data_IF_586815825551
#
_entry.id   IF_586815825551
#
_cell.length_a   1.000
_cell.length_b   1.000
_cell.length_c   1.000
_cell.angle_alpha   90.00
_cell.angle_beta   90.00
_cell.angle_gamma   90.00
#
_symmetry.space_group_name_H-M   'P 1'
#
loop_
_entity.id
_entity.type
_entity.pdbx_description
1 polymer ?
#
# COMPACT_ATOMS: atom_id res chain seq x y z
N UNK A 1 -21.36 -13.59 -2.10
CA UNK A 1 -19.79 -14.17 -1.78
C UNK A 1 -19.20 -12.75 -0.96
N UNK A 2 -18.74 -13.33 -0.41
CA UNK A 2 -17.45 -11.75 0.00
C UNK A 2 -16.79 -12.51 -1.01
N UNK A 3 -15.50 -11.45 -1.72
CA UNK A 3 -14.95 -11.44 -2.50
C UNK A 3 -13.51 -11.88 -2.22
N UNK A 4 -12.74 -13.11 -1.68
CA UNK A 4 -11.94 -13.56 -1.00
C UNK A 4 -10.69 -13.42 -1.97
N UNK A 5 -10.29 -13.55 -3.30
CA UNK A 5 -9.33 -13.33 -4.19
C UNK A 5 -9.65 -12.33 -5.05
N UNK A 6 -8.81 -11.65 -5.32
CA UNK A 6 -8.27 -9.86 -6.15
C UNK A 6 -7.03 -10.50 -7.20
N UNK A 7 -7.82 -10.44 -8.52
CA UNK A 7 -6.67 -10.37 -9.60
C UNK A 7 -6.15 -8.74 -9.95
N UNK A 8 -4.80 -8.55 -10.18
CA UNK A 8 -4.68 -7.41 -10.56
C UNK A 8 -4.47 -7.57 -12.19
N UNK A 9 -5.40 -7.42 -12.64
CA UNK A 9 -5.59 -7.31 -14.93
C UNK A 9 -4.87 -6.36 -15.13
N UNK A 10 -4.91 -4.89 -14.70
CA UNK A 10 -4.20 -3.94 -15.53
C UNK A 10 -3.27 -2.92 -14.41
N UNK A 11 -2.28 -2.24 -14.86
CA UNK A 11 -1.29 -0.97 -14.28
C UNK A 11 -1.73 -0.28 -15.30
N UNK A 12 -2.25 1.02 -15.45
CA UNK A 12 -2.08 2.36 -16.11
C UNK A 12 -1.75 3.56 -15.25
N UNK A 13 -0.67 4.50 -16.10
CA UNK A 13 -0.17 5.50 -15.61
C UNK A 13 -1.36 6.31 -16.36
N UNK A 14 -1.38 7.82 -15.29
CA UNK A 14 -1.99 8.50 -15.47
C UNK A 14 -1.56 9.81 -16.41
N UNK A 15 -1.83 9.87 -17.53
CA UNK A 15 -1.45 10.94 -18.33
C UNK A 15 -2.04 12.58 -18.23
N UNK A 16 -1.95 13.37 -16.96
CA UNK A 16 -2.50 14.16 -16.99
C UNK A 16 -1.29 15.05 -16.28
N UNK A 17 -1.54 16.41 -17.08
CA UNK A 17 -0.25 17.56 -16.67
C UNK A 17 -0.74 17.71 -15.19
N UNK A 18 0.58 17.78 -13.50
CA UNK A 18 -0.15 17.40 -12.76
C UNK A 18 0.34 16.53 -11.70
N UNK A 19 -0.53 15.19 -12.55
CA UNK A 19 -0.79 14.15 -11.95
C UNK A 19 0.13 12.93 -11.91
N UNK A 20 1.17 12.24 -10.91
CA UNK A 20 2.05 11.61 -10.82
C UNK A 20 1.39 10.46 -10.69
N UNK A 21 0.67 9.14 -10.93
CA UNK A 21 0.30 8.51 -10.43
C UNK A 21 -0.01 7.40 -11.67
N UNK A 22 -0.01 6.04 -10.99
CA UNK A 22 -0.71 4.61 -11.24
C UNK A 22 -2.35 4.46 -10.74
N UNK A 23 -2.97 3.92 -12.00
CA UNK A 23 -4.09 3.46 -11.83
C UNK A 23 -4.32 1.92 -12.07
N UNK A 24 -4.59 1.22 -10.91
CA UNK A 24 -4.55 -0.24 -10.39
C UNK A 24 -5.57 -0.99 -10.58
N UNK A 25 -6.01 -1.79 -11.91
CA UNK A 25 -7.25 -2.34 -11.67
C UNK A 25 -7.20 -3.56 -11.01
N UNK A 26 -8.28 -3.38 -10.16
CA UNK A 26 -8.43 -4.83 -9.34
C UNK A 26 -9.94 -5.87 -9.89
N UNK A 27 -9.90 -7.05 -10.45
CA UNK A 27 -11.19 -7.60 -10.63
C UNK A 27 -11.50 -8.95 -9.77
N UNK A 28 -12.29 -9.29 -9.05
CA UNK A 28 -12.57 -9.95 -8.33
C UNK A 28 -12.49 -11.52 -9.12
N UNK A 29 -11.67 -12.53 -8.15
CA UNK A 29 -11.83 -14.05 -8.99
C UNK A 29 -12.65 -15.14 -8.82
N UNK A 30 -13.19 -14.44 -7.73
CA UNK A 30 -14.47 -15.31 -7.03
C UNK A 30 -15.60 -14.09 -6.33
N UNK A 31 -16.94 -14.96 -5.93
CA UNK A 31 -17.50 -14.11 -5.43
C UNK A 31 -18.68 -13.14 -6.78
N UNK A 32 -18.91 -11.70 -6.45
CA UNK A 32 -19.70 -10.69 -7.52
C UNK A 32 -18.85 -10.76 -8.43
N UNK A 33 -19.15 -10.94 -9.99
CA UNK A 33 -18.46 -10.64 -11.48
C UNK A 33 -17.95 -8.86 -10.71
N UNK A 34 -19.54 -8.45 -10.98
CA UNK A 34 -19.70 -6.78 -10.92
C UNK A 34 -18.72 -5.76 -9.62
N UNK A 35 -17.97 -6.54 -8.44
CA UNK A 35 -17.38 -5.63 -7.47
C UNK A 35 -15.86 -5.53 -8.13
N UNK A 36 -15.47 -5.09 -9.28
CA UNK A 36 -14.25 -4.73 -9.28
C UNK A 36 -13.84 -3.14 -9.16
N UNK A 37 -12.65 -3.07 -9.23
CA UNK A 37 -12.62 -1.15 -8.84
C UNK A 37 -11.41 -0.88 -9.11
N UNK A 38 -10.71 0.09 -9.21
CA UNK A 38 -9.69 0.79 -9.55
C UNK A 38 -9.39 1.63 -8.74
N UNK A 39 -7.86 1.22 -8.12
CA UNK A 39 -6.75 2.04 -6.99
C UNK A 39 -5.93 2.82 -7.83
N UNK A 40 -6.47 4.44 -7.00
CA UNK A 40 -5.09 5.49 -7.42
C UNK A 40 -4.27 5.42 -6.83
N UNK A 41 -3.17 5.22 -7.30
CA UNK A 41 -1.65 5.41 -6.09
C UNK A 41 -0.52 6.20 -7.11
N UNK A 42 -0.49 7.43 -6.13
CA UNK A 42 0.66 8.37 -6.48
C UNK A 42 1.71 7.19 -6.84
N UNK A 43 3.01 7.76 -7.73
CA UNK A 43 4.09 7.58 -7.89
C UNK A 43 5.12 7.28 -7.03
N UNK A 44 5.17 8.01 -6.12
CA UNK A 44 5.85 8.57 -4.78
C UNK A 44 5.46 7.61 -3.60
N UNK A 45 4.16 7.04 -3.86
CA UNK A 45 3.68 5.92 -2.74
C UNK A 45 4.43 4.71 -2.23
N UNK A 46 5.42 4.38 -3.30
CA UNK A 46 5.91 2.96 -3.22
C UNK A 46 7.55 3.70 -2.49
N UNK A 47 7.42 4.82 -2.49
CA UNK A 47 8.95 5.27 -1.44
C UNK A 47 8.49 5.71 0.01
N UNK A 48 7.33 6.28 -0.12
CA UNK A 48 6.92 6.51 0.92
C UNK A 48 6.69 5.67 1.83
N UNK A 49 5.69 4.99 1.45
CA UNK A 49 5.41 3.20 2.18
C UNK A 49 6.73 2.68 2.38
N UNK A 50 7.82 2.57 1.88
CA UNK A 50 9.14 2.35 1.65
C UNK A 50 9.36 2.34 3.40
N UNK A 51 10.01 4.16 3.17
CA UNK A 51 9.93 5.06 4.17
C UNK A 51 9.36 4.60 5.86
N UNK A 52 7.92 5.19 5.70
CA UNK A 52 6.73 4.64 6.66
C UNK A 52 7.33 3.76 7.67
N UNK A 53 7.60 2.70 7.02
CA UNK A 53 7.30 0.87 7.44
C UNK A 53 8.80 0.67 7.44
N UNK A 54 9.98 1.14 7.25
CA UNK A 54 11.12 0.79 7.08
C UNK A 54 11.57 -0.35 6.26
N UNK A 55 10.98 -0.15 4.75
CA UNK A 55 10.83 -1.71 4.06
C UNK A 55 11.79 -1.01 3.14
N UNK A 56 12.52 -2.22 2.50
CA UNK A 56 13.93 -2.79 1.80
C UNK A 56 13.54 -2.90 0.36
N UNK A 57 12.26 -3.50 0.08
CA UNK A 57 11.97 -3.50 -1.46
C UNK A 57 11.11 -3.41 -1.87
N UNK A 58 10.72 -2.73 -3.08
CA UNK A 58 9.51 -2.60 -3.81
C UNK A 58 8.42 -3.18 -3.66
N UNK A 59 8.58 -4.64 -3.42
CA UNK A 59 7.59 -5.50 -3.53
C UNK A 59 7.27 -5.26 -1.77
N UNK A 60 7.81 -5.70 -1.14
CA UNK A 60 7.56 -5.21 0.24
C UNK A 60 6.54 -4.12 0.45
N UNK A 61 6.98 -2.57 -0.37
CA UNK A 61 5.99 -1.59 -0.75
C UNK A 61 4.60 -1.65 -0.89
N UNK A 62 4.79 -2.22 -1.88
CA UNK A 62 3.97 -2.38 -3.41
C UNK A 62 2.47 -3.62 -3.00
N UNK A 63 3.38 -4.42 -1.89
CA UNK A 63 2.40 -5.69 -0.75
C UNK A 63 1.12 -4.55 0.09
N UNK A 64 2.17 -3.31 0.71
CA UNK A 64 1.17 -2.52 1.42
C UNK A 64 0.39 -1.66 0.68
N UNK A 65 0.73 -1.41 -0.64
CA UNK A 65 -0.06 -0.44 -1.25
C UNK A 65 -1.51 -1.16 -2.33
N UNK A 66 -1.00 -2.54 -2.44
CA UNK A 66 -2.22 -3.36 -2.91
C UNK A 66 -3.05 -3.78 -1.99
N UNK A 67 -3.21 -3.68 -1.06
CA UNK A 67 -4.10 -4.44 0.19
C UNK A 67 -4.84 -3.15 0.94
N UNK A 68 -3.73 -2.43 0.61
CA UNK A 68 -4.51 -0.94 1.30
C UNK A 68 -6.18 -0.66 1.12
N UNK A 69 -6.49 -0.55 -0.49
CA UNK A 69 -7.80 -0.25 -0.44
C UNK A 69 -8.84 -1.37 0.36
N UNK A 70 -8.38 -2.42 0.06
CA UNK A 70 -9.25 -3.64 0.91
C UNK A 70 -9.34 -3.10 2.21
N UNK A 71 -8.52 -2.90 3.23
CA UNK A 71 -8.61 -1.95 4.22
C UNK A 71 -9.60 -1.14 4.09
N UNK A 72 -9.94 -0.11 3.63
CA UNK A 72 -10.56 1.59 3.64
C UNK A 72 -11.70 0.83 4.02
N UNK A 73 -12.46 0.27 3.98
CA UNK A 73 -14.04 -0.06 4.20
C UNK A 73 -13.90 -0.41 6.08
N UNK A 74 -12.99 -1.39 6.30
CA UNK A 74 -12.43 -1.39 7.61
C UNK A 74 -12.16 -0.55 8.39
N UNK A 75 -11.22 0.09 8.22
CA UNK A 75 -11.21 1.30 8.62
C UNK A 75 -12.13 2.74 8.94
N UNK A 76 -13.33 2.77 7.54
CA UNK A 76 -14.01 3.81 7.79
C UNK A 76 -15.46 3.24 8.74
N UNK A 77 -15.52 1.65 8.45
CA UNK A 77 -16.05 1.06 9.88
C UNK A 77 -15.34 1.10 11.45
N UNK A 78 -14.54 1.63 11.68
CA UNK A 78 -13.71 1.36 13.02
C UNK A 78 -13.17 0.14 13.53
N UNK A 79 -13.67 -0.71 12.81
CA UNK A 79 -13.22 -2.19 13.26
C UNK A 79 -11.83 -2.71 13.00
N UNK A 80 -10.74 -1.53 12.17
CA UNK A 80 -9.18 -1.99 12.88
C UNK A 80 -8.90 -0.20 12.46
N UNK A 81 -7.72 -0.23 13.03
CA UNK A 81 -7.57 1.29 13.35
C UNK A 81 -6.40 1.56 12.43
N UNK A 82 -7.13 2.95 11.79
CA UNK A 82 -6.07 3.43 11.03
C UNK A 82 -4.41 3.47 11.35
N UNK A 83 -3.48 3.15 10.69
CA UNK A 83 -1.91 3.15 10.82
C UNK A 83 -1.35 4.48 10.55
N UNK A 84 -0.91 4.57 11.69
CA UNK A 84 0.17 6.20 12.23
C UNK A 84 1.73 5.90 11.99
N UNK A 85 2.37 5.50 11.15
CA UNK A 85 3.46 5.22 11.15
C UNK A 85 4.38 6.29 11.71
N UNK A 86 3.56 7.54 11.55
CA UNK A 86 4.54 9.04 12.31
C UNK A 86 4.49 9.33 13.35
N UNK A 87 3.19 8.28 14.48
CA UNK A 87 3.78 8.03 15.86
C UNK A 87 4.28 7.18 16.34
N UNK A 88 4.99 6.48 15.83
CA UNK A 88 5.73 4.98 16.23
C UNK A 88 7.20 5.17 16.20
N UNK A 89 7.87 4.35 16.62
CA UNK A 89 9.47 4.44 15.92
C UNK A 89 8.75 3.08 14.66
N UNK A 90 9.82 2.95 13.98
CA UNK A 90 9.76 2.53 12.65
C UNK A 90 9.75 0.46 12.67
N UNK A 91 10.12 0.29 13.94
CA UNK A 91 9.85 -1.09 14.53
C UNK A 91 8.40 -1.30 14.64
N UNK A 92 8.13 -1.04 14.91
CA UNK A 92 6.51 -0.56 15.59
C UNK A 92 5.72 -0.54 14.13
N UNK A 93 6.29 0.67 13.63
CA UNK A 93 5.27 0.27 12.37
C UNK A 93 5.50 -0.74 11.21
N UNK A 94 6.40 -1.07 11.22
CA UNK A 94 6.56 -2.27 10.82
C UNK A 94 5.72 -3.26 11.26
N UNK A 95 5.88 -3.70 12.22
CA UNK A 95 4.90 -4.73 12.68
C UNK A 95 3.73 -4.87 12.88
N UNK A 96 2.96 -3.56 12.98
CA UNK A 96 1.58 -3.13 13.12
C UNK A 96 1.14 -3.43 11.24
N UNK A 97 2.13 -2.91 10.52
CA UNK A 97 1.46 -3.19 9.06
C UNK A 97 1.70 -4.53 8.18
N UNK A 98 2.40 -5.37 9.35
CA UNK A 98 2.30 -7.37 8.71
C UNK A 98 1.28 -7.42 9.53
N UNK A 99 0.98 -7.06 10.86
CA UNK A 99 -0.22 -7.75 11.20
C UNK A 99 -1.56 -7.21 10.14
N UNK A 100 -1.79 -5.71 9.93
CA UNK A 100 -2.90 -5.53 9.29
C UNK A 100 -2.98 -6.00 7.82
N UNK A 101 -1.54 -6.36 7.30
CA UNK A 101 -1.42 -7.44 6.40
C UNK A 101 -2.13 -8.52 6.11
N UNK A 102 -1.43 -9.14 7.41
CA UNK A 102 -2.22 -10.84 7.58
C UNK A 102 -3.62 -10.62 7.88
N UNK A 103 -3.92 -9.95 8.45
CA UNK A 103 -5.38 -9.24 8.74
C UNK A 103 -6.29 -8.87 7.50
N UNK A 104 -5.81 -8.27 6.55
CA UNK A 104 -6.12 -7.97 5.18
C UNK A 104 -6.41 -9.14 4.15
N UNK A 105 -5.30 -10.27 4.10
CA UNK A 105 -5.21 -11.46 3.56
C UNK A 105 -5.95 -12.55 3.93
N UNK A 106 -6.18 -12.49 5.66
CA UNK A 106 -7.60 -13.37 5.82
C UNK A 106 -8.79 -13.32 5.97
N UNK A 107 -9.02 -11.44 5.64
CA UNK A 107 -10.44 -11.35 6.40
C UNK A 107 -11.01 -10.88 4.71
N UNK A 108 -10.59 -10.03 4.27
CA UNK A 108 -10.91 -9.33 3.01
C UNK A 108 -10.10 -9.64 1.34
N UNK A 109 -9.18 -10.87 1.61
CA UNK A 109 -8.71 -11.68 0.36
C UNK A 109 -7.06 -11.74 -0.12
N UNK A 110 -7.01 -11.96 -1.12
CA UNK A 110 -5.37 -12.11 -1.19
C UNK A 110 -5.10 -11.19 -2.67
N UNK A 111 -4.82 -10.90 -3.08
CA UNK A 111 -4.20 -9.89 -4.60
C UNK A 111 -3.05 -10.50 -5.18
N UNK A 112 -3.59 -11.28 -6.38
CA UNK A 112 -3.11 -11.87 -7.38
C UNK A 112 -2.67 -11.18 -8.53
N UNK A 113 -1.04 -11.86 -9.45
CA UNK A 113 -1.57 -11.02 -10.31
C UNK A 113 -1.93 -12.15 -11.20
N UNK A 114 -2.28 -11.91 -12.69
CA UNK A 114 -2.47 -13.16 -13.89
C UNK A 114 -1.30 -13.87 -13.93
N UNK A 115 -1.20 -14.97 -13.81
CA UNK A 115 -0.01 -16.05 -14.27
C UNK A 115 -0.33 -16.34 -15.49
N UNK A 116 0.83 -15.86 -16.38
CA UNK A 116 1.09 -15.95 -17.87
C UNK A 116 0.43 -17.05 -18.10
N UNK A 117 -0.76 -17.03 -18.76
CA UNK A 117 -1.55 -18.19 -19.75
C UNK A 117 -1.11 -18.62 -20.93
N UNK A 118 -1.13 -20.13 -21.37
CA UNK A 118 -0.75 -20.63 -22.37
C UNK A 118 -1.42 -21.10 -23.35
N UNK A 119 -1.86 -19.55 -24.07
CA UNK A 119 -2.73 -19.06 -25.06
C UNK A 119 -2.17 -18.33 -26.16
N UNK A 120 -2.55 -18.42 -27.38
CA UNK A 120 -1.31 -18.23 -28.73
C UNK A 120 -1.62 -16.80 -28.81
N UNK A 121 -2.22 -15.66 -27.77
CA UNK A 121 -2.01 -14.41 -28.29
C UNK A 121 -1.91 -13.84 -26.67
N UNK A 122 -0.65 -13.11 -25.70
CA UNK A 122 -0.32 -12.06 -25.12
C UNK A 122 0.54 -12.25 -24.32
N UNK A 123 1.53 -12.32 -24.23
CA UNK A 123 2.56 -11.96 -23.54
C UNK A 123 1.97 -11.09 -22.27
N UNK A 124 1.23 -11.66 -21.12
CA UNK A 124 0.85 -11.33 -19.76
C UNK A 124 2.09 -11.13 -19.29
N UNK A 125 2.96 -10.25 -19.23
CA UNK A 125 4.14 -9.67 -18.39
C UNK A 125 3.24 -9.25 -17.08
N UNK A 126 3.80 -9.97 -16.07
CA UNK A 126 3.10 -8.87 -14.51
C UNK A 126 2.70 -7.63 -14.62
N UNK A 127 1.61 -7.60 -14.23
CA UNK A 127 1.40 -6.00 -14.42
C UNK A 127 1.65 -4.85 -14.06
N UNK A 128 2.60 -5.18 -12.51
CA UNK A 128 2.99 -4.91 -11.81
C UNK A 128 4.46 -4.30 -12.24
N UNK A 129 5.06 -5.08 -13.18
CA UNK A 129 6.58 -4.84 -13.43
C UNK A 129 6.43 -3.57 -13.87
N UNK A 130 5.70 -2.95 -14.71
CA UNK A 130 6.03 -1.25 -14.81
C UNK A 130 6.32 -0.43 -13.83
N UNK A 131 5.84 -0.48 -12.69
CA UNK A 131 5.92 0.00 -11.21
C UNK A 131 7.43 -0.16 -10.39
N UNK A 132 7.81 -1.59 -10.60
CA UNK A 132 8.87 -2.06 -10.68
C UNK A 132 9.88 -1.34 -10.81
N UNK A 133 10.17 -1.51 -12.39
CA UNK A 133 10.96 -0.89 -13.63
C UNK A 133 11.11 0.36 -13.40
N UNK A 134 10.01 1.23 -12.77
CA UNK A 134 10.53 3.03 -12.45
C UNK A 134 10.71 3.01 -11.32
N UNK A 135 10.45 1.88 -10.56
CA UNK A 135 10.53 2.63 -8.82
C UNK A 135 11.38 1.99 -8.39
N UNK A 136 12.28 2.85 -7.85
CA UNK A 136 13.99 2.90 -7.21
C UNK A 136 12.84 3.27 -5.49
N UNK A 137 13.46 2.33 -5.19
CA UNK A 137 13.33 3.25 -3.50
C UNK A 137 15.24 3.61 -3.25
N UNK A 138 15.12 5.50 -2.76
CA UNK A 138 16.06 5.76 -2.78
C UNK A 138 16.46 6.17 -1.76
N UNK A 139 17.70 5.17 -1.14
CA UNK A 139 17.77 5.10 0.64
C UNK A 139 17.93 6.83 1.61
N UNK A 140 18.82 7.79 0.44
CA UNK A 140 18.76 8.72 1.21
C UNK A 140 17.85 9.66 1.25
N UNK A 141 16.63 9.47 0.19
CA UNK A 141 15.22 10.45 0.37
C UNK A 141 14.35 9.66 1.31
N UNK A 142 14.69 8.38 1.46
CA UNK A 142 14.06 7.41 2.51
C UNK A 142 14.28 7.81 4.11
N UNK A 143 15.40 7.56 4.34
CA UNK A 143 16.42 8.20 5.21
C UNK A 143 15.39 10.18 5.46
N UNK A 144 15.41 10.58 4.53
CA UNK A 144 15.01 11.79 4.58
C UNK A 144 13.42 11.99 5.17
N UNK A 145 12.77 11.03 4.62
CA UNK A 145 11.26 11.12 5.22
C UNK A 145 11.19 10.44 6.55
N UNK A 146 12.25 9.63 6.78
CA UNK A 146 12.10 9.51 8.49
C UNK A 146 12.76 10.41 9.57
N UNK A 147 13.63 10.80 8.67
CA UNK A 147 14.18 11.97 9.97
C UNK A 147 12.84 13.07 10.07
N UNK A 148 11.84 13.51 8.99
CA UNK A 148 10.90 14.33 9.21
C UNK A 148 9.58 13.38 10.47
N UNK A 149 10.17 12.36 9.86
CA UNK A 149 8.61 11.59 10.70
C UNK A 149 9.00 11.14 12.45
N UNK A 150 10.47 11.67 12.77
CA UNK A 150 10.85 11.42 13.77
C UNK A 150 11.17 12.41 14.76
N UNK A 151 11.19 13.77 13.95
CA UNK A 151 10.87 15.04 14.34
C UNK A 151 9.50 15.28 14.71
N UNK A 152 8.82 14.45 14.10
CA UNK A 152 7.27 15.18 13.92
C UNK A 152 6.69 14.05 15.59
N UNK A 153 7.66 12.92 15.68
CA UNK A 153 7.23 12.11 17.05
C UNK A 153 7.43 12.60 18.04
N UNK A 154 8.82 13.52 17.85
CA UNK A 154 9.84 13.90 19.03
C UNK A 154 8.73 15.46 19.71
N UNK A 155 8.23 16.03 18.75
CA UNK A 155 7.87 17.38 19.12
C UNK A 155 6.17 16.86 19.55
N UNK A 156 5.06 15.66 18.99
CA UNK A 156 4.35 15.22 19.63
C UNK A 156 4.32 14.63 20.96
N UNK A 157 5.03 14.18 20.96
CA UNK A 157 5.40 13.31 22.60
C UNK A 157 5.81 14.40 23.71
N UNK A 158 6.48 15.18 23.14
CA UNK A 158 6.63 16.77 23.98
C UNK A 158 5.30 17.71 24.33
N UNK A 159 4.49 17.51 23.19
CA UNK A 159 3.13 18.66 23.84
C UNK A 159 2.48 17.38 24.50
N UNK A 160 2.17 16.13 24.40
CA UNK A 160 1.43 15.49 25.06
C UNK A 160 1.90 15.28 26.47
N UNK A 161 2.72 15.50 27.01
CA UNK A 161 3.48 15.48 28.20
C UNK A 161 3.15 16.41 28.76
N UNK A 162 3.50 18.13 27.80
CA UNK A 162 2.94 19.39 28.44
C UNK A 162 1.50 19.83 28.82
N UNK A 163 0.95 18.77 27.51
CA UNK A 163 -0.74 19.02 27.68
C UNK A 163 -1.65 18.45 28.97
N UNK A 164 -0.93 17.54 29.49
CA UNK A 164 -2.01 16.43 30.37
C UNK A 164 -2.07 16.76 31.40
N UNK A 165 -1.38 18.11 31.69
CA UNK A 165 -1.75 18.56 33.47
C UNK A 165 -2.44 19.23 33.42
N UNK A 166 -3.80 19.08 33.26
CA UNK A 166 -4.86 19.73 33.85
C UNK A 166 -5.83 19.42 34.82
#
# INVERSE_FOLDING_TARGET
MPVEQWRITEVREVISPGEDAWLITYEPVDGDPDAGFVSYVPKEAVEVRAAEYGLTSADEALDVILHAPLLAHAHAAGELDMPSPALVDVATARAQVAEQLATCKAKYGVVTTAAAGTGRAATTADPLQVIRDRTRIDPVRSATIRMEMDRYRLAHEADTENGGGR
#
